data_IF_816303588941
#
_entry.id   IF_816303588941
#
_cell.length_a   1.000
_cell.length_b   1.000
_cell.length_c   1.000
_cell.angle_alpha   90.00
_cell.angle_beta   90.00
_cell.angle_gamma   90.00
#
_symmetry.space_group_name_H-M   'P 1'
#
loop_
_entity.id
_entity.type
_entity.pdbx_description
1 polymer ?
#
# COMPACT_ATOMS: atom_id res chain seq x y z
N UNK A 1 0.02 14.14 -1.94
CA UNK A 1 -0.60 12.84 -2.38
C UNK A 1 0.02 12.24 -1.01
N UNK A 2 -0.46 11.09 -0.82
CA UNK A 2 -0.09 10.65 0.32
C UNK A 2 0.03 8.73 -0.13
N UNK A 3 1.00 8.04 -0.20
CA UNK A 3 1.46 6.53 0.01
C UNK A 3 1.54 5.66 0.93
N UNK A 4 0.64 5.05 1.27
CA UNK A 4 0.79 4.10 2.69
C UNK A 4 1.42 2.75 1.71
N UNK A 5 2.73 2.30 2.74
CA UNK A 5 3.24 0.89 2.47
C UNK A 5 2.65 0.05 3.65
N UNK A 6 2.70 -0.80 3.64
CA UNK A 6 2.41 -2.25 5.06
C UNK A 6 1.96 -3.66 4.51
N UNK A 7 2.35 -4.56 5.35
CA UNK A 7 2.06 -6.34 4.89
C UNK A 7 0.45 -6.01 4.86
N UNK A 8 0.18 -7.01 4.40
CA UNK A 8 -1.11 -8.04 4.65
C UNK A 8 -1.55 -7.78 6.04
N UNK A 9 -2.79 -7.48 6.16
CA UNK A 9 -3.67 -7.51 7.48
C UNK A 9 -3.10 -6.23 8.66
N UNK A 10 -2.36 -5.36 7.77
CA UNK A 10 -1.66 -4.53 9.01
C UNK A 10 -2.41 -3.08 9.02
N UNK A 11 -3.72 -3.77 8.21
CA UNK A 11 -4.58 -2.69 8.91
C UNK A 11 -4.82 -0.96 7.61
N UNK A 12 -3.59 -1.14 6.56
CA UNK A 12 -3.32 -0.20 5.76
C UNK A 12 -5.01 0.27 4.89
N UNK A 13 -5.65 -0.46 4.42
CA UNK A 13 -6.90 0.13 3.74
C UNK A 13 -8.36 0.67 4.63
N UNK A 14 -7.92 -0.21 6.18
CA UNK A 14 -8.86 0.64 7.48
C UNK A 14 -8.54 1.86 7.08
N UNK A 15 -6.99 2.18 7.46
CA UNK A 15 -6.26 3.49 8.13
C UNK A 15 -6.27 4.45 6.76
N UNK A 16 -6.73 3.87 5.55
CA UNK A 16 -6.82 4.74 4.18
C UNK A 16 -8.19 5.14 4.30
N UNK A 17 -9.36 4.22 4.48
CA UNK A 17 -10.68 5.07 4.70
C UNK A 17 -10.80 5.76 5.74
N UNK A 18 -10.45 5.50 6.72
CA UNK A 18 -10.38 6.43 7.88
C UNK A 18 -9.84 7.95 7.32
N UNK A 19 -8.57 7.85 6.44
CA UNK A 19 -8.10 9.25 6.21
C UNK A 19 -8.70 9.98 5.49
N UNK A 20 -9.88 9.64 4.34
CA UNK A 20 -11.03 9.82 3.17
C UNK A 20 -12.08 10.48 4.44
N UNK A 21 -12.30 9.85 5.51
CA UNK A 21 -13.32 10.24 6.20
C UNK A 21 -12.68 11.64 7.21
N UNK A 22 -11.54 11.86 7.63
CA UNK A 22 -10.94 12.79 8.17
C UNK A 22 -10.52 14.07 7.34
N UNK A 23 -10.21 13.94 6.31
CA UNK A 23 -9.91 15.17 5.59
C UNK A 23 -11.02 15.91 5.16
N UNK A 24 -10.89 16.58 5.02
CA UNK A 24 -11.71 17.81 4.40
C UNK A 24 -11.73 17.88 2.79
N UNK A 25 -10.93 17.52 2.10
CA UNK A 25 -11.09 17.60 0.63
C UNK A 25 -11.43 16.03 0.46
N UNK A 26 -11.98 15.73 -0.77
CA UNK A 26 -11.94 14.56 -1.53
C UNK A 26 -10.95 14.32 -1.78
N UNK A 27 -10.71 12.65 -0.92
CA UNK A 27 -8.97 11.67 -1.73
C UNK A 27 -9.55 10.79 -2.43
N UNK A 28 -9.07 10.59 -3.17
CA UNK A 28 -9.07 9.37 -4.57
C UNK A 28 -8.06 8.24 -3.86
N UNK A 29 -8.94 6.98 -3.53
CA UNK A 29 -8.53 5.54 -2.95
C UNK A 29 -7.85 4.94 -4.28
N UNK A 30 -6.96 4.35 -4.38
CA UNK A 30 -6.30 3.52 -5.35
C UNK A 30 -5.19 2.66 -4.39
N UNK A 31 -6.07 1.36 -4.55
CA UNK A 31 -5.14 -0.22 -4.21
C UNK A 31 -4.25 -0.48 -5.34
N UNK A 32 -3.62 -1.22 -4.88
CA UNK A 32 -2.79 -2.58 -5.15
C UNK A 32 -3.68 -2.86 -5.62
N UNK A 33 -4.95 -3.98 -5.00
CA UNK A 33 -6.01 -4.68 -5.24
C UNK A 33 -6.70 -3.96 -6.31
N UNK A 34 -7.10 -3.07 -7.14
CA UNK A 34 -7.61 -2.31 -7.99
C UNK A 34 -7.01 -2.36 -8.98
N UNK A 35 -5.95 -2.96 -9.24
CA UNK A 35 -4.70 -3.64 -10.34
C UNK A 35 -5.04 -5.06 -10.38
N UNK A 36 -4.82 -5.20 -9.28
CA UNK A 36 -4.89 -7.01 -9.75
C UNK A 36 -6.16 -7.77 -9.90
N UNK A 37 -7.62 -6.98 -9.34
CA UNK A 37 -9.09 -6.90 -9.77
C UNK A 37 -9.06 -6.61 -11.36
N UNK A 38 -8.44 -5.81 -11.59
CA UNK A 38 -8.60 -5.28 -13.20
C UNK A 38 -7.97 -6.06 -14.12
N UNK A 39 -7.27 -7.41 -13.58
CA UNK A 39 -6.06 -8.02 -14.99
C UNK A 39 -7.10 -8.98 -15.07
N UNK A 40 -6.70 -9.67 -16.45
CA UNK A 40 -7.24 -11.29 -16.82
C UNK A 40 -6.72 -12.20 -15.99
N UNK A 41 -7.87 -13.55 -15.99
CA UNK A 41 -7.55 -14.26 -15.00
C UNK A 41 -6.42 -15.02 -14.77
N UNK A 42 -5.53 -15.22 -16.34
CA UNK A 42 -4.86 -15.78 -16.71
C UNK A 42 -3.31 -14.96 -16.26
N UNK A 43 -3.36 -14.11 -15.80
CA UNK A 43 -2.37 -13.57 -14.84
C UNK A 43 -2.27 -13.54 -13.50
N UNK A 44 -3.19 -14.10 -13.05
CA UNK A 44 -3.47 -14.46 -11.47
C UNK A 44 -3.07 -15.34 -11.07
N UNK A 45 -2.22 -16.88 -12.04
CA UNK A 45 -2.43 -18.01 -11.79
C UNK A 45 -0.51 -18.44 -11.84
N UNK A 46 0.28 -17.13 -11.83
CA UNK A 46 1.50 -17.57 -11.62
C UNK A 46 1.86 -17.32 -13.19
N UNK A 47 3.39 -17.40 -13.73
CA UNK A 47 4.31 -17.38 -14.86
C UNK A 47 4.11 -16.07 -14.85
N UNK A 48 3.98 -15.56 -15.71
CA UNK A 48 4.75 -13.68 -16.33
C UNK A 48 3.20 -12.73 -15.65
N UNK A 49 2.41 -12.52 -14.61
CA UNK A 49 1.65 -12.54 -13.75
C UNK A 49 2.04 -11.97 -12.14
N UNK A 50 0.96 -12.66 -11.49
CA UNK A 50 1.29 -12.94 -9.98
C UNK A 50 0.98 -14.38 -9.36
N UNK A 51 1.34 -14.96 -8.80
CA UNK A 51 1.48 -15.96 -7.75
C UNK A 51 1.20 -15.69 -6.17
N UNK A 52 0.25 -16.54 -6.04
CA UNK A 52 0.85 -16.75 -4.34
C UNK A 52 1.20 -17.99 -4.08
N UNK A 53 2.44 -18.36 -3.38
CA UNK A 53 2.92 -19.95 -2.84
C UNK A 53 1.74 -20.22 -1.88
N UNK A 54 1.60 -21.60 -2.45
CA UNK A 54 0.45 -22.00 -1.57
C UNK A 54 1.01 -22.93 -0.25
N UNK A 55 2.52 -22.91 0.21
CA UNK A 55 2.56 -23.25 1.36
C UNK A 55 3.50 -22.06 2.70
N UNK A 56 3.62 -21.24 1.70
CA UNK A 56 4.15 -20.00 2.61
C UNK A 56 3.64 -18.54 2.51
N UNK A 57 2.77 -18.52 1.55
CA UNK A 57 1.97 -16.87 1.46
C UNK A 57 2.78 -16.30 0.65
N UNK A 58 4.25 -16.43 -0.21
CA UNK A 58 5.14 -15.47 -0.59
C UNK A 58 4.36 -14.98 -2.07
N UNK A 59 4.42 -14.14 -2.39
CA UNK A 59 4.16 -13.34 -3.00
C UNK A 59 4.63 -12.96 -4.16
N UNK A 60 5.01 -14.11 -5.16
CA UNK A 60 5.89 -13.63 -7.03
C UNK A 60 5.25 -12.60 -7.85
N UNK A 61 5.81 -11.90 -8.51
CA UNK A 61 5.17 -11.29 -9.74
C UNK A 61 6.44 -11.11 -10.97
N UNK A 62 5.87 -11.70 -11.90
CA UNK A 62 6.38 -11.71 -13.05
C UNK A 62 6.42 -10.30 -14.32
N UNK A 63 7.37 -10.49 -15.39
CA UNK A 63 7.38 -9.40 -16.34
C UNK A 63 5.92 -8.77 -16.66
N UNK A 64 4.80 -9.49 -16.98
CA UNK A 64 3.58 -8.80 -17.56
C UNK A 64 2.94 -7.72 -16.63
N UNK A 65 3.30 -8.29 -15.20
CA UNK A 65 2.62 -7.89 -13.94
C UNK A 65 3.13 -6.82 -14.03
N UNK A 66 4.45 -6.18 -13.88
CA UNK A 66 5.36 -5.36 -13.52
C UNK A 66 4.94 -4.15 -14.77
N UNK A 67 4.78 -4.60 -15.93
CA UNK A 67 4.42 -3.91 -17.09
C UNK A 67 3.39 -3.02 -16.46
N UNK A 68 2.79 -4.32 -16.27
CA UNK A 68 0.73 -3.62 -15.77
C UNK A 68 1.42 -2.38 -14.87
N UNK A 69 1.47 -2.79 -13.82
CA UNK A 69 2.23 -2.18 -12.48
C UNK A 69 2.95 -0.91 -12.71
N UNK A 70 3.71 -0.60 -13.98
CA UNK A 70 4.12 0.73 -14.63
C UNK A 70 3.25 1.76 -14.87
N UNK A 71 1.84 1.08 -15.49
CA UNK A 71 1.30 1.81 -15.98
C UNK A 71 0.07 2.07 -15.21
N UNK A 72 -0.17 1.06 -14.26
CA UNK A 72 -0.91 1.57 -12.97
C UNK A 72 -0.41 2.89 -12.69
N UNK A 73 0.68 2.55 -11.98
CA UNK A 73 1.48 3.73 -11.54
C UNK A 73 1.37 5.36 -12.33
N UNK A 74 1.61 5.24 -13.32
CA UNK A 74 1.49 6.23 -14.48
C UNK A 74 0.38 6.80 -14.14
N UNK A 75 -0.61 5.98 -14.58
CA UNK A 75 -2.12 6.63 -14.67
C UNK A 75 -2.87 7.26 -13.06
N UNK A 76 -2.03 6.59 -12.40
CA UNK A 76 -2.12 7.18 -10.47
C UNK A 76 -1.57 8.83 -10.61
N UNK A 77 -0.39 8.79 -11.02
CA UNK A 77 0.31 9.74 -11.00
C UNK A 77 -0.39 10.99 -11.45
N UNK A 78 -0.88 10.30 -13.13
CA UNK A 78 -1.38 11.13 -13.87
C UNK A 78 -2.58 11.77 -13.33
N UNK A 79 -3.58 11.32 -12.54
CA UNK A 79 -5.13 11.58 -11.90
C UNK A 79 -3.91 12.67 -10.60
N UNK A 80 -3.05 12.68 -9.84
CA UNK A 80 -3.08 13.19 -9.16
C UNK A 80 -1.74 14.84 -10.06
N UNK A 81 -1.38 14.69 -11.19
CA UNK A 81 -0.97 16.01 -11.98
C UNK A 81 -2.14 16.70 -12.34
N UNK A 82 -3.15 15.96 -12.32
CA UNK A 82 -4.49 16.56 -13.00
C UNK A 82 -5.21 17.78 -11.07
N UNK A 83 -4.68 17.21 -10.88
CA UNK A 83 -5.58 18.20 -9.51
C UNK A 83 -6.05 17.45 -8.65
N UNK A 84 -6.32 16.02 -8.58
CA UNK A 84 -7.34 15.39 -7.84
C UNK A 84 -6.11 15.18 -6.61
N UNK A 85 -6.69 15.21 -4.75
CA UNK A 85 -6.03 14.14 -4.21
C UNK A 85 -5.83 12.93 -4.14
N UNK A 86 -4.78 12.59 -3.92
CA UNK A 86 -4.58 10.80 -4.03
C UNK A 86 -4.34 10.47 -3.23
N UNK A 87 -4.71 8.97 -2.31
CA UNK A 87 -4.30 8.20 -1.31
C UNK A 87 -3.89 6.82 -2.17
N UNK A 88 -2.92 6.78 -2.17
CA UNK A 88 -2.26 5.03 -2.31
C UNK A 88 -2.24 4.04 -1.71
N UNK A 89 -2.72 2.87 -1.56
CA UNK A 89 -2.84 1.80 -0.32
C UNK A 89 -1.94 0.59 -1.35
N UNK A 90 -0.66 -0.03 -1.20
CA UNK A 90 0.10 -0.40 -1.72
C UNK A 90 1.03 -1.15 -0.84
N UNK A 91 1.60 -2.33 -0.75
CA UNK A 91 2.63 -3.33 -0.50
C UNK A 91 3.69 -3.32 -1.16
N UNK A 92 4.77 -2.96 -0.61
CA UNK A 92 6.01 -2.91 -1.13
C UNK A 92 6.94 -4.32 -1.07
N UNK A 93 6.27 -5.49 -1.75
CA UNK A 93 6.74 -6.85 -2.19
C UNK A 93 8.20 -6.40 -1.85
N UNK A 94 8.75 -5.56 -2.85
CA UNK A 94 10.73 -5.64 -2.92
C UNK A 94 11.22 -4.31 -1.81
N UNK A 95 10.38 -4.13 -0.98
CA UNK A 95 10.46 -2.95 -0.20
C UNK A 95 11.40 -1.49 -0.76
N UNK A 96 12.71 -1.25 -0.53
CA UNK A 96 12.73 0.02 -1.37
C UNK A 96 13.06 0.13 -3.11
N UNK A 97 13.43 -1.14 -3.83
CA UNK A 97 12.83 -1.27 -5.19
C UNK A 97 11.71 -0.69 -5.48
N UNK A 98 10.49 -1.19 -4.65
CA UNK A 98 8.76 -0.81 -5.03
C UNK A 98 8.85 0.67 -4.97
N UNK A 99 9.50 1.20 -3.86
CA UNK A 99 9.25 2.56 -3.66
C UNK A 99 10.25 3.42 -4.29
N UNK A 100 11.20 2.94 -5.19
CA UNK A 100 12.02 3.30 -5.94
C UNK A 100 11.39 3.53 -7.36
N UNK A 101 10.16 2.68 -8.31
CA UNK A 101 9.28 2.27 -8.82
C UNK A 101 8.10 3.43 -8.54
N UNK A 102 7.49 3.75 -7.66
CA UNK A 102 6.65 4.78 -7.06
C UNK A 102 7.45 6.18 -7.34
N UNK A 103 8.68 6.40 -6.80
CA UNK A 103 9.52 7.54 -6.67
C UNK A 103 9.75 8.18 -7.95
N UNK A 104 10.09 7.46 -9.25
CA UNK A 104 10.41 7.45 -10.45
C UNK A 104 8.72 7.91 -11.15
N UNK A 105 7.60 7.01 -11.27
CA UNK A 105 6.30 7.28 -11.01
C UNK A 105 6.13 9.14 -10.99
N UNK A 106 6.29 8.87 -9.51
CA UNK A 106 5.49 10.29 -8.71
C UNK A 106 6.45 11.48 -9.02
N UNK A 107 7.79 11.60 -9.71
CA UNK A 107 8.62 12.39 -9.95
C UNK A 107 7.81 14.26 -10.08
N UNK A 108 8.54 14.78 -9.51
CA UNK A 108 7.62 16.12 -9.21
C UNK A 108 6.69 16.31 -8.33
N UNK A 109 5.86 15.42 -8.02
CA UNK A 109 4.88 15.54 -6.87
C UNK A 109 5.36 15.82 -5.31
N UNK A 110 4.55 16.25 -4.92
CA UNK A 110 4.76 16.36 -3.49
C UNK A 110 4.07 15.19 -2.28
N UNK A 111 4.69 13.92 -1.89
CA UNK A 111 3.78 12.53 -1.64
C UNK A 111 4.29 12.62 -0.21
N UNK A 112 3.60 12.44 0.44
CA UNK A 112 3.65 12.29 2.46
C UNK A 112 4.11 10.29 2.15
N UNK A 113 5.35 9.72 2.11
CA UNK A 113 5.36 8.60 2.74
C UNK A 113 4.55 8.01 3.70
N UNK A 114 4.20 7.27 4.24
CA UNK A 114 3.59 6.49 5.49
C UNK A 114 3.96 5.14 5.46
N UNK A 115 5.11 4.45 6.49
CA UNK A 115 4.68 2.85 6.87
C UNK A 115 3.67 2.84 7.42
N UNK A 116 2.84 1.71 7.67
CA UNK A 116 2.08 1.42 8.37
C UNK A 116 2.53 -0.07 9.04
N UNK A 117 2.92 -0.08 10.20
CA UNK A 117 3.57 -0.75 11.08
C UNK A 117 2.58 -2.26 12.01
N UNK A 118 2.65 -3.37 11.74
CA UNK A 118 1.76 -3.73 12.22
C UNK A 118 2.67 -5.41 12.96
N UNK A 119 3.09 -5.81 13.88
CA UNK A 119 3.77 -6.55 14.36
C UNK A 119 3.42 -8.22 14.06
N UNK A 120 3.99 -8.94 13.20
CA UNK A 120 3.65 -10.50 12.81
C UNK A 120 2.82 -10.71 13.13
N UNK A 121 2.73 -10.99 14.73
CA UNK A 121 1.91 -12.07 15.11
C UNK A 121 0.64 -12.12 15.38
N UNK A 122 0.53 -9.97 15.02
CA UNK A 122 -0.71 -9.22 15.29
C UNK A 122 -1.48 -9.29 13.78
N UNK A 123 -0.81 -9.06 13.21
CA UNK A 123 -1.02 -9.13 11.61
C UNK A 123 -1.45 -10.63 11.52
N UNK A 124 -0.76 -11.79 11.70
CA UNK A 124 -1.09 -13.14 11.79
C UNK A 124 -2.48 -13.60 11.87
N UNK A 125 -2.52 -13.00 13.23
CA UNK A 125 -4.44 -13.16 14.16
C UNK A 125 -5.19 -12.35 13.36
N UNK A 126 -4.98 -11.19 12.86
CA UNK A 126 -5.82 -10.86 12.11
C UNK A 126 -6.26 -11.22 10.67
N UNK A 127 -5.40 -11.85 10.06
CA UNK A 127 -5.25 -12.45 8.82
C UNK A 127 -6.39 -13.99 9.28
N UNK A 128 -6.12 -14.50 9.96
CA UNK A 128 -6.84 -15.41 10.53
C UNK A 128 -8.42 -15.57 10.85
N UNK A 129 -9.02 -14.21 10.99
CA UNK A 129 -10.26 -13.84 10.95
C UNK A 129 -10.48 -13.49 9.53
N UNK A 130 -9.93 -13.76 8.45
CA UNK A 130 -10.59 -13.30 6.81
C UNK A 130 -10.31 -14.86 6.32
N UNK A 131 -11.64 -14.95 5.80
CA UNK A 131 -11.60 -16.26 5.47
C UNK A 131 -10.81 -16.43 3.55
N UNK A 132 -10.75 -14.90 3.01
CA UNK A 132 -10.59 -14.52 2.00
C UNK A 132 -8.98 -14.34 2.10
N UNK A 133 -8.25 -14.53 3.07
CA UNK A 133 -6.97 -14.56 2.96
C UNK A 133 -5.79 -15.80 2.67
N UNK A 134 -4.85 -15.26 1.78
CA UNK A 134 -3.67 -16.75 2.14
C UNK A 134 -3.16 -16.86 3.58
N UNK A 135 -3.13 -18.04 4.10
CA UNK A 135 -2.34 -17.97 5.58
C UNK A 135 -1.21 -17.72 5.13
N UNK A 136 -0.17 -17.04 6.29
CA UNK A 136 1.22 -16.73 6.34
C UNK A 136 1.59 -15.68 5.23
N UNK A 137 1.10 -14.74 4.90
CA UNK A 137 1.32 -13.72 4.08
C UNK A 137 1.17 -12.79 4.36
N UNK A 138 0.59 -12.23 5.81
CA UNK A 138 1.02 -11.55 6.86
C UNK A 138 2.19 -11.62 7.57
N UNK A 139 2.49 -12.43 8.03
CA UNK A 139 3.95 -12.74 8.69
C UNK A 139 4.88 -12.14 7.79
N UNK A 140 4.69 -13.29 6.54
CA UNK A 140 6.37 -12.85 5.70
C UNK A 140 6.10 -11.45 5.38
N UNK A 141 5.03 -11.03 5.35
CA UNK A 141 5.39 -9.25 5.10
C UNK A 141 5.42 -8.22 5.83
N UNK A 142 5.21 -9.09 7.15
CA UNK A 142 5.24 -7.65 8.02
C UNK A 142 6.14 -7.21 8.51
N UNK A 143 7.66 -7.58 8.01
CA UNK A 143 8.75 -6.88 7.80
C UNK A 143 9.74 -6.47 6.21
N UNK A 144 9.33 -7.61 5.80
CA UNK A 144 10.09 -7.64 4.31
C UNK A 144 9.25 -6.04 3.42
N UNK A 145 8.38 -5.75 4.04
CA UNK A 145 8.21 -4.53 3.16
C UNK A 145 8.15 -3.73 3.46
N UNK A 146 9.16 -3.61 4.40
CA UNK A 146 9.79 -2.10 5.03
C UNK A 146 11.37 -2.04 4.51
N UNK A 147 11.31 -3.43 4.37
CA UNK A 147 13.15 -3.22 4.21
C UNK A 147 13.54 -2.42 3.01
N UNK A 148 14.71 -1.37 3.80
CA UNK A 148 15.03 -0.37 2.98
C UNK A 148 14.44 0.88 2.84
N UNK A 149 13.15 0.84 3.17
CA UNK A 149 12.04 2.20 2.58
C UNK A 149 12.27 3.57 3.67
N UNK A 150 11.81 4.84 2.96
CA UNK A 150 12.18 5.58 3.48
C UNK A 150 10.66 5.92 3.78
N UNK A 151 10.20 6.42 5.28
CA UNK A 151 9.27 7.06 5.18
C UNK A 151 9.45 8.46 5.81
N UNK A 152 8.16 9.53 5.78
CA UNK A 152 8.68 10.65 6.16
C UNK A 152 7.18 10.04 8.20
N UNK A 153 6.79 9.22 7.71
CA UNK A 153 6.01 9.06 9.13
C UNK A 153 5.88 7.39 8.99
N UNK A 154 5.71 6.66 10.57
CA UNK A 154 5.35 5.67 10.58
C UNK A 154 4.53 5.42 11.30
N UNK A 155 3.66 4.80 11.29
CA UNK A 155 2.20 4.63 12.74
C UNK A 155 1.99 3.14 12.50
N UNK A 156 1.76 2.88 14.10
CA UNK A 156 1.68 1.31 14.43
C UNK A 156 -0.40 1.16 14.85
N UNK A 157 -0.58 0.33 13.89
CA UNK A 157 -2.31 -0.71 14.28
C UNK A 157 -2.48 -1.11 14.88
N UNK A 158 -1.25 -1.62 15.78
CA UNK A 158 -1.43 -2.51 16.94
C UNK A 158 -1.58 -2.24 17.87
N UNK A 159 -1.32 -0.84 18.45
CA UNK A 159 -1.10 0.00 19.66
C UNK A 159 -1.98 0.86 19.21
N UNK A 160 -2.81 1.56 18.05
CA UNK A 160 -3.52 2.83 17.49
C UNK A 160 -4.65 1.63 16.58
N UNK A 161 -5.67 2.73 16.96
CA UNK A 161 -7.54 2.53 15.89
C UNK A 161 -6.69 3.33 14.75
N UNK A 162 -7.50 2.28 13.79
CA UNK A 162 -7.60 3.36 12.65
C UNK A 162 -8.04 4.99 12.58
N UNK A 163 -8.72 5.61 13.42
CA UNK A 163 -9.17 6.57 13.47
C UNK A 163 -7.97 7.39 14.10
N UNK A 164 -6.86 6.77 14.90
CA UNK A 164 -5.76 7.72 15.67
C UNK A 164 -4.61 8.00 14.41
N UNK A 165 -4.33 6.33 13.64
CA UNK A 165 -3.12 6.22 12.77
C UNK A 165 -3.79 7.70 11.88
N UNK A 166 -5.20 8.07 11.34
CA UNK A 166 -5.25 9.06 10.41
C UNK A 166 -5.08 10.09 11.32
N UNK A 167 -5.68 10.64 12.44
CA UNK A 167 -5.23 11.51 13.11
C UNK A 167 -3.66 11.88 12.64
N UNK A 168 -3.27 11.25 13.18
CA UNK A 168 -1.45 11.40 13.25
C UNK A 168 -0.59 11.76 11.63
N UNK A 169 -1.78 10.92 10.98
CA UNK A 169 -1.39 11.19 9.46
C UNK A 169 -1.64 12.50 8.70
N UNK A 170 -3.00 13.05 9.14
CA UNK A 170 -3.66 14.33 8.84
C UNK A 170 -2.88 14.89 9.36
N UNK A 171 -2.25 14.87 10.96
CA UNK A 171 -1.54 15.81 11.63
C UNK A 171 -0.17 16.50 10.82
N UNK A 172 -0.02 15.34 10.21
CA UNK A 172 1.76 15.43 9.53
C UNK A 172 1.53 16.06 8.26
N UNK A 173 0.68 15.64 7.63
CA UNK A 173 -0.12 16.14 6.08
C UNK A 173 -0.18 17.81 5.98
N UNK A 174 -0.88 18.36 6.61
CA UNK A 174 -1.00 19.11 7.71
C UNK A 174 0.45 20.23 7.97
N UNK A 175 1.34 19.58 8.30
CA UNK A 175 2.72 20.62 8.82
C UNK A 175 3.82 20.57 7.12
N UNK A 176 3.19 20.08 6.22
CA UNK A 176 3.78 20.23 5.15
C UNK A 176 3.70 21.58 4.27
N UNK A 177 4.56 22.42 3.57
CA UNK A 177 4.72 23.92 2.99
C UNK A 177 3.55 23.32 1.67
N UNK A 178 2.32 23.58 1.61
CA UNK A 178 1.65 23.89 0.41
C UNK A 178 0.69 22.71 0.59
N UNK A 179 0.10 22.38 1.41
CA UNK A 179 -1.12 21.17 1.87
C UNK A 179 -2.11 22.19 1.42
#
# INVERSE_FOLDING_TARGET
MIVLNGGSSSGKSSLARALQEQLADPWLLFGIDDLIDAMPGRLLRGGSGIALGAADGAVSVGAEFRSLEGAWMAGVAATARAGARVLVDDVFLSGAASQARWRAALHGLDVLWVGVRCPAPVAAAREAERPDRTAGMAADQAERVHTGVDYDLTVDTASASAADCARTVAARLAQRPGG
#
